data_IF_844424156201
#
_entry.id   IF_844424156201
#
_cell.length_a   1.000
_cell.length_b   1.000
_cell.length_c   1.000
_cell.angle_alpha   90.00
_cell.angle_beta   90.00
_cell.angle_gamma   90.00
#
_symmetry.space_group_name_H-M   'P 1'
#
loop_
_entity.id
_entity.type
_entity.pdbx_description
1 polymer ?
#
# COMPACT_ATOMS: atom_id res chain seq x y z
N UNK A 1 42.49 32.04 41.96
CA UNK A 1 44.19 32.17 41.28
C UNK A 1 44.46 32.21 39.72
N UNK A 2 44.95 32.95 39.78
CA UNK A 2 45.09 33.70 37.83
C UNK A 2 46.15 32.42 37.16
N UNK A 3 45.91 31.92 35.78
CA UNK A 3 46.85 32.06 34.86
C UNK A 3 46.53 32.28 33.55
N UNK A 4 46.57 33.36 32.99
CA UNK A 4 46.62 33.54 32.03
C UNK A 4 47.78 33.05 31.25
N UNK A 5 47.52 32.14 30.05
CA UNK A 5 48.72 32.46 28.74
C UNK A 5 47.80 32.60 27.40
N UNK A 6 48.80 33.67 26.76
CA UNK A 6 48.49 33.91 25.58
C UNK A 6 49.24 33.10 24.21
N UNK A 7 48.41 33.34 23.55
CA UNK A 7 48.49 33.59 21.92
C UNK A 7 49.53 33.11 20.85
N UNK A 8 49.08 32.61 19.89
CA UNK A 8 49.58 32.41 18.75
C UNK A 8 48.98 32.14 17.45
N UNK A 9 49.19 33.60 16.72
CA UNK A 9 48.62 34.06 15.51
C UNK A 9 49.58 32.77 14.53
N UNK A 10 48.79 32.59 13.74
CA UNK A 10 49.58 31.56 12.53
C UNK A 10 48.49 31.79 11.47
N UNK A 11 48.78 33.17 10.54
CA UNK A 11 47.90 33.48 9.45
C UNK A 11 48.73 32.35 8.05
N UNK A 12 47.55 31.35 7.80
CA UNK A 12 47.89 30.91 6.30
C UNK A 12 46.65 30.96 5.29
N UNK A 13 47.42 31.54 4.33
CA UNK A 13 46.52 31.68 2.77
C UNK A 13 45.65 31.03 2.63
N UNK A 14 44.54 31.41 2.24
CA UNK A 14 42.99 31.13 0.91
C UNK A 14 44.01 30.54 -0.20
N UNK A 15 43.60 29.17 -0.20
CA UNK A 15 43.70 29.00 -1.94
C UNK A 15 42.48 28.93 -2.08
N UNK A 16 41.74 29.26 -2.62
CA UNK A 16 40.19 29.09 -3.22
C UNK A 16 40.56 28.44 -4.38
N UNK A 17 40.07 26.92 -4.31
CA UNK A 17 39.91 26.15 -5.08
C UNK A 17 38.56 26.45 -5.49
N UNK A 18 37.85 27.03 -6.36
CA UNK A 18 36.64 27.23 -7.39
C UNK A 18 36.98 25.90 -8.30
N UNK A 19 36.44 24.80 -6.83
CA UNK A 19 36.08 23.64 -8.02
C UNK A 19 34.29 24.08 -8.22
N UNK A 20 34.47 24.13 -9.98
CA UNK A 20 33.10 23.93 -10.49
C UNK A 20 32.47 22.22 -9.73
N UNK A 21 31.83 22.17 -9.31
CA UNK A 21 30.98 20.91 -9.08
C UNK A 21 29.79 21.04 -10.07
N UNK A 22 30.31 20.44 -10.94
CA UNK A 22 29.07 19.49 -11.50
C UNK A 22 28.16 19.07 -10.87
N UNK A 23 27.47 19.75 -10.87
CA UNK A 23 25.39 19.55 -9.97
C UNK A 23 25.16 17.90 -10.72
N UNK A 24 26.15 16.98 -10.10
CA UNK A 24 25.58 15.55 -10.11
C UNK A 24 24.43 15.75 -9.56
N UNK A 25 23.18 15.68 -10.55
CA UNK A 25 21.85 15.36 -10.74
C UNK A 25 21.63 14.06 -9.20
N UNK A 26 21.67 13.97 -8.30
CA UNK A 26 21.18 12.93 -7.52
C UNK A 26 20.02 12.65 -7.90
N UNK A 27 19.83 11.38 -8.53
CA UNK A 27 18.87 10.87 -9.07
C UNK A 27 18.56 10.09 -7.94
N UNK A 28 17.93 10.89 -6.59
CA UNK A 28 17.22 10.37 -5.04
C UNK A 28 16.08 9.45 -5.50
N UNK A 29 16.14 8.18 -5.77
CA UNK A 29 15.14 7.40 -6.45
C UNK A 29 14.64 7.02 -4.61
N UNK A 30 12.94 6.93 -4.70
CA UNK A 30 12.39 7.40 -3.10
C UNK A 30 11.59 5.46 -3.47
N UNK A 31 11.66 4.64 -2.85
CA UNK A 31 10.95 3.70 -2.78
C UNK A 31 9.61 3.44 -1.82
N UNK A 32 8.39 3.16 -1.95
CA UNK A 32 7.50 3.11 -1.86
C UNK A 32 7.30 1.76 -1.81
N UNK A 33 7.13 1.17 -0.63
CA UNK A 33 6.62 -0.29 -0.51
C UNK A 33 4.47 -0.82 -0.44
N UNK A 34 4.20 -1.11 -1.05
CA UNK A 34 2.93 -1.66 -1.21
C UNK A 34 2.48 -3.23 -1.18
N UNK A 35 1.39 -2.87 -0.01
CA UNK A 35 1.17 -4.42 0.41
C UNK A 35 -0.07 -5.32 -0.40
N UNK A 36 -0.16 -6.25 -1.38
CA UNK A 36 -1.14 -6.41 -1.89
C UNK A 36 -1.47 -8.02 -1.68
N UNK A 37 -2.48 -8.23 -2.05
CA UNK A 37 -2.61 -10.17 -2.19
C UNK A 37 -3.25 -10.47 -3.30
N UNK A 38 -2.61 -11.01 -3.73
CA UNK A 38 -2.82 -11.41 -5.52
C UNK A 38 -4.07 -12.42 -5.73
N UNK A 39 -5.08 -12.80 -5.07
CA UNK A 39 -5.65 -13.74 -4.64
C UNK A 39 -7.35 -13.41 -5.70
N UNK A 40 -7.69 -12.22 -6.05
CA UNK A 40 -8.96 -11.40 -6.53
C UNK A 40 -8.88 -11.18 -7.65
N UNK A 41 -8.53 -12.29 -8.57
CA UNK A 41 -8.89 -11.43 -10.15
C UNK A 41 -10.55 -10.82 -10.38
N UNK A 42 -10.09 -9.86 -11.68
CA UNK A 42 -9.46 -9.09 -12.25
C UNK A 42 -8.44 -8.14 -11.78
N UNK A 43 -8.86 -7.95 -10.04
CA UNK A 43 -8.17 -6.66 -9.93
C UNK A 43 -6.56 -7.08 -9.45
N UNK A 44 -6.70 -8.08 -8.34
CA UNK A 44 -4.85 -8.28 -8.65
C UNK A 44 -5.26 -10.33 -8.55
N UNK A 45 -4.10 -10.59 -9.06
CA UNK A 45 -3.78 -12.13 -9.33
C UNK A 45 -2.12 -12.39 -9.68
N UNK A 46 -1.97 -13.65 -9.44
CA UNK A 46 -0.45 -14.63 -9.84
C UNK A 46 -0.61 -15.18 -11.38
N UNK A 47 0.08 -14.77 -12.03
CA UNK A 47 0.15 -14.73 -13.25
C UNK A 47 1.26 -16.16 -13.15
N UNK A 48 0.90 -17.23 -14.50
CA UNK A 48 1.97 -18.63 -14.11
C UNK A 48 3.27 -18.37 -14.15
N UNK A 49 3.63 -16.71 -13.74
CA UNK A 49 5.21 -16.60 -13.89
C UNK A 49 5.43 -16.16 -12.50
N UNK A 50 4.88 -16.32 -11.40
CA UNK A 50 5.04 -15.10 -10.51
C UNK A 50 4.91 -14.03 -10.45
N UNK A 51 4.28 -13.14 -11.47
CA UNK A 51 4.02 -11.51 -11.24
C UNK A 51 2.71 -11.49 -10.60
N UNK A 52 2.74 -10.72 -9.92
CA UNK A 52 0.96 -9.68 -9.62
C UNK A 52 0.82 -9.14 -11.33
N UNK A 53 -0.26 -9.19 -11.79
CA UNK A 53 -1.14 -8.58 -12.72
C UNK A 53 -2.46 -8.86 -12.41
N UNK A 54 -3.13 -7.59 -12.65
CA UNK A 54 -4.70 -6.92 -12.76
C UNK A 54 -4.43 -5.32 -12.74
N UNK A 55 -6.04 -4.94 -12.80
CA UNK A 55 -6.49 -3.73 -12.64
C UNK A 55 -5.48 -2.81 -11.09
N UNK A 56 -5.50 -3.65 -10.08
CA UNK A 56 -4.81 -2.59 -8.98
C UNK A 56 -2.92 -2.10 -9.11
N UNK A 57 -2.73 -3.29 -9.88
CA UNK A 57 -1.11 -2.84 -9.70
C UNK A 57 -0.75 -2.23 -10.46
N UNK A 58 -1.59 -1.99 -12.28
CA UNK A 58 -1.45 -1.35 -13.32
C UNK A 58 -2.00 -0.04 -13.09
N UNK A 59 -2.90 0.07 -11.75
CA UNK A 59 -2.99 1.50 -11.49
C UNK A 59 -2.04 1.94 -10.61
N UNK A 60 -1.37 1.15 -10.19
CA UNK A 60 -0.40 1.36 -9.22
C UNK A 60 1.11 2.20 -9.88
N UNK A 61 1.40 1.76 -11.12
CA UNK A 61 2.35 1.88 -11.99
C UNK A 61 2.15 3.53 -12.92
N UNK A 62 0.72 3.30 -12.80
CA UNK A 62 0.23 4.58 -13.55
C UNK A 62 0.49 5.81 -12.06
N UNK A 63 0.54 5.23 -10.54
CA UNK A 63 0.56 6.10 -9.00
C UNK A 63 2.27 6.22 -9.32
N UNK A 64 2.87 5.51 -9.59
CA UNK A 64 4.56 5.74 -9.97
C UNK A 64 5.01 6.84 -10.32
N UNK A 65 4.28 6.85 -11.62
CA UNK A 65 4.93 7.96 -12.60
C UNK A 65 4.27 9.18 -12.28
N UNK A 66 2.73 9.13 -12.02
CA UNK A 66 2.31 10.59 -11.74
C UNK A 66 2.98 10.86 -10.09
N UNK A 67 3.24 10.51 -9.43
CA UNK A 67 4.27 10.75 -7.92
C UNK A 67 5.62 11.59 -8.57
N UNK A 68 6.56 10.76 -9.30
CA UNK A 68 7.55 10.87 -10.31
C UNK A 68 7.75 12.62 -10.93
N UNK A 69 6.47 12.68 -11.32
CA UNK A 69 6.45 14.11 -12.04
C UNK A 69 5.77 15.16 -11.57
N UNK A 70 4.95 14.93 -10.39
CA UNK A 70 4.71 15.92 -9.91
C UNK A 70 5.68 16.37 -8.64
N UNK A 71 6.41 15.34 -7.79
CA UNK A 71 7.77 15.82 -7.28
C UNK A 71 8.83 15.93 -7.32
N UNK A 72 9.29 15.76 -8.95
CA UNK A 72 10.34 16.08 -9.86
C UNK A 72 11.34 15.00 -9.23
N UNK A 73 11.11 13.76 -8.24
CA UNK A 73 12.04 12.67 -8.19
C UNK A 73 11.28 11.27 -8.48
N UNK A 74 12.44 10.24 -8.66
CA UNK A 74 12.45 9.08 -9.24
C UNK A 74 11.18 7.98 -7.97
N UNK A 75 10.33 7.88 -8.53
CA UNK A 75 9.18 6.64 -7.57
C UNK A 75 9.60 5.39 -7.92
N UNK A 76 9.39 4.44 -7.09
CA UNK A 76 9.75 3.23 -7.36
C UNK A 76 8.95 1.93 -6.59
N UNK A 77 7.97 1.85 -7.34
CA UNK A 77 6.90 1.40 -6.21
C UNK A 77 7.06 -0.44 -6.03
N UNK A 78 7.67 -0.81 -4.77
CA UNK A 78 8.27 -2.09 -4.25
C UNK A 78 6.36 -3.32 -4.25
N UNK A 79 5.99 -4.40 -5.39
CA UNK A 79 4.74 -4.35 -4.42
C UNK A 79 5.06 -5.78 -3.36
N UNK A 80 4.83 -5.82 -2.32
CA UNK A 80 4.63 -7.02 -1.31
C UNK A 80 3.66 -7.82 -1.30
N UNK A 81 3.48 -9.44 -1.81
CA UNK A 81 3.00 -10.26 -1.42
C UNK A 81 2.79 -10.55 -0.48
N UNK A 82 1.09 -10.48 0.32
CA UNK A 82 0.67 -11.40 1.58
C UNK A 82 -0.69 -11.48 1.41
N UNK A 83 -1.07 -12.38 2.77
CA UNK A 83 -2.51 -12.69 2.87
C UNK A 83 -3.03 -10.87 3.29
N UNK A 84 -4.48 -11.09 2.83
CA UNK A 84 -5.35 -10.12 3.06
C UNK A 84 -5.27 -9.32 4.15
N UNK A 85 -5.96 -10.06 5.18
CA UNK A 85 -5.51 -10.02 6.63
C UNK A 85 -4.93 -9.44 7.61
N UNK A 86 -3.50 -9.63 6.94
CA UNK A 86 -1.97 -8.80 6.94
C UNK A 86 -2.04 -7.40 6.36
N UNK A 87 -2.21 -7.03 5.22
CA UNK A 87 -2.15 -5.75 4.71
C UNK A 87 -2.42 -4.43 5.74
N UNK A 88 -3.32 -4.78 6.62
CA UNK A 88 -3.80 -3.46 7.42
C UNK A 88 -2.70 -3.05 8.69
N UNK A 89 -2.28 -4.74 9.18
CA UNK A 89 -0.96 -4.80 10.21
C UNK A 89 -0.12 -4.30 9.94
N UNK A 90 0.20 -4.88 9.01
CA UNK A 90 1.86 -3.80 8.32
C UNK A 90 1.82 -2.97 7.75
N UNK A 91 0.56 -2.13 8.00
CA UNK A 91 0.38 -0.25 7.57
C UNK A 91 0.71 0.31 8.59
N UNK A 92 -0.48 -0.45 9.70
CA UNK A 92 0.05 0.57 11.00
C UNK A 92 1.28 0.18 11.81
N UNK A 93 1.95 -0.62 11.23
CA UNK A 93 3.30 -1.44 11.16
C UNK A 93 4.53 -0.55 10.86
N UNK A 94 4.07 0.47 10.14
CA UNK A 94 5.08 1.12 9.37
C UNK A 94 5.96 0.28 8.70
N UNK A 95 5.14 -1.54 8.49
CA UNK A 95 6.60 -2.04 7.39
C UNK A 95 5.65 -2.36 5.88
N UNK A 96 5.20 -1.38 5.10
CA UNK A 96 4.41 -0.72 4.17
C UNK A 96 4.26 0.51 4.10
N UNK A 97 4.04 1.84 2.62
CA UNK A 97 3.49 2.67 2.96
C UNK A 97 2.25 2.56 2.39
N UNK A 98 1.84 1.67 1.63
CA UNK A 98 0.75 1.61 1.14
C UNK A 98 0.05 -0.10 0.94
N UNK A 99 -1.41 -0.01 1.25
CA UNK A 99 -1.92 -1.28 0.95
C UNK A 99 -3.20 -1.28 -0.62
N UNK A 100 -2.92 -1.78 -1.32
CA UNK A 100 -3.91 -2.04 -2.16
C UNK A 100 -5.01 -3.16 -2.33
N UNK A 101 -5.83 -3.56 -2.36
CA UNK A 101 -6.12 -5.01 -2.71
C UNK A 101 -7.52 -5.11 -1.93
N UNK A 102 -8.66 -4.73 -3.69
CA UNK A 102 -9.85 -4.16 -3.47
C UNK A 102 -10.67 -4.20 -1.98
N UNK A 103 -9.89 -2.89 -1.26
CA UNK A 103 -10.29 -2.69 -0.34
C UNK A 103 -12.04 -1.94 -0.27
N UNK A 104 -12.91 -2.26 0.51
CA UNK A 104 -13.68 -1.52 1.13
C UNK A 104 -13.51 -1.15 2.31
N UNK A 105 -14.25 0.61 2.06
CA UNK A 105 -13.99 1.33 3.04
C UNK A 105 -14.59 1.20 4.90
N UNK A 106 -14.14 0.98 5.89
CA UNK A 106 -14.33 0.61 6.90
C UNK A 106 -13.66 1.59 7.65
N UNK A 107 -14.88 1.92 8.83
CA UNK A 107 -14.03 3.20 10.08
C UNK A 107 -13.29 2.49 11.05
N UNK A 108 -13.38 1.20 10.96
CA UNK A 108 -12.93 0.23 12.14
C UNK A 108 -11.57 -0.18 11.92
N UNK A 109 -10.87 0.12 10.61
CA UNK A 109 -9.48 0.22 10.18
C UNK A 109 -9.36 1.45 10.43
N UNK A 110 -8.11 1.17 11.44
CA UNK A 110 -7.64 2.61 11.45
C UNK A 110 -6.41 3.08 10.90
N UNK A 111 -6.32 3.32 9.48
CA UNK A 111 -5.97 4.05 8.31
C UNK A 111 -6.46 4.83 7.85
N UNK A 112 -4.83 5.71 7.02
CA UNK A 112 -6.19 6.59 6.05
C UNK A 112 -6.24 5.90 5.05
N UNK A 113 -7.88 7.06 4.19
CA UNK A 113 -7.83 5.93 3.19
C UNK A 113 -8.24 7.34 1.93
N UNK A 114 -7.48 6.67 0.87
CA UNK A 114 -7.70 7.28 -0.52
C UNK A 114 -9.32 7.93 -0.72
N UNK A 115 -9.31 8.59 -1.78
CA UNK A 115 -10.74 8.78 -2.23
C UNK A 115 -11.42 7.31 -3.27
N UNK A 116 -12.12 7.16 -3.06
CA UNK A 116 -12.89 5.65 -3.58
C UNK A 116 -12.63 5.86 -5.59
N UNK A 117 -11.48 4.57 -5.89
CA UNK A 117 -10.99 4.70 -7.57
C UNK A 117 -12.37 3.47 -8.12
N UNK A 118 -13.37 2.71 -7.74
CA UNK A 118 -14.02 1.66 -8.30
C UNK A 118 -15.23 1.66 -7.47
N UNK A 119 -16.25 1.23 -7.72
CA UNK A 119 -17.89 1.24 -6.90
C UNK A 119 -17.96 -0.21 -6.93
N UNK A 120 -18.30 -1.07 -5.78
CA UNK A 120 -18.81 -2.39 -5.82
C UNK A 120 -19.50 -2.72 -4.96
N UNK A 121 -20.21 -4.36 -5.08
CA UNK A 121 -20.88 -4.63 -4.28
C UNK A 121 -20.66 -5.70 -3.50
N UNK A 122 -21.01 -5.73 -2.08
CA UNK A 122 -21.39 -7.33 -1.65
C UNK A 122 -22.27 -7.79 -2.01
N UNK A 123 -21.64 -9.60 -2.27
CA UNK A 123 -22.49 -10.14 -3.30
C UNK A 123 -22.40 -11.56 -2.34
N UNK A 124 -23.28 -12.20 -2.14
CA UNK A 124 -23.50 -13.62 -2.01
C UNK A 124 -23.44 -14.72 -3.40
N UNK A 125 -22.24 -15.34 -3.69
CA UNK A 125 -22.37 -16.07 -4.53
C UNK A 125 -22.75 -17.79 -4.07
N UNK A 126 -23.77 -18.44 -5.22
CA UNK A 126 -24.62 -19.43 -4.51
C UNK A 126 -24.59 -20.28 -5.73
N UNK A 127 -24.85 -21.75 -5.50
CA UNK A 127 -24.79 -22.86 -6.66
C UNK A 127 -26.00 -22.48 -7.42
N UNK A 128 -25.89 -22.74 -8.82
CA UNK A 128 -27.09 -22.26 -9.51
C UNK A 128 -28.07 -22.84 -9.38
N UNK A 129 -28.12 -24.15 -8.99
CA UNK A 129 -29.36 -24.98 -8.82
C UNK A 129 -29.77 -24.50 -7.05
N UNK A 130 -29.29 -23.71 -6.62
CA UNK A 130 -29.82 -23.36 -4.97
C UNK A 130 -31.34 -23.18 -4.75
N UNK A 131 -31.79 -23.22 -3.85
CA UNK A 131 -33.17 -22.27 -3.96
C UNK A 131 -33.28 -21.16 -2.56
N UNK A 132 -31.63 -20.66 -2.87
CA UNK A 132 -31.87 -19.34 -1.94
C UNK A 132 -31.74 -18.39 -3.29
N UNK A 133 -32.77 -17.45 -2.84
CA UNK A 133 -33.21 -16.76 -3.89
C UNK A 133 -33.31 -15.20 -3.15
N UNK A 134 -32.77 -14.92 -1.31
CA UNK A 134 -32.54 -13.61 -0.97
C UNK A 134 -31.50 -14.12 0.54
N UNK A 135 -31.19 -12.70 1.08
CA UNK A 135 -30.09 -13.23 2.06
C UNK A 135 -30.67 -13.85 3.05
N UNK A 136 -32.10 -13.68 3.20
CA UNK A 136 -33.12 -14.44 4.40
C UNK A 136 -32.48 -15.97 4.35
N UNK A 137 -32.78 -16.66 2.97
CA UNK A 137 -32.33 -17.92 3.03
C UNK A 137 -30.78 -18.49 3.09
N UNK A 138 -30.11 -17.59 3.56
CA UNK A 138 -28.55 -17.51 4.09
C UNK A 138 -28.53 -18.04 5.29
N UNK A 139 -30.33 -17.68 6.30
CA UNK A 139 -30.02 -18.49 7.40
C UNK A 139 -29.72 -19.81 7.85
N UNK A 140 -28.64 -19.81 8.76
CA UNK A 140 -28.68 -21.71 9.00
C UNK A 140 -27.33 -21.90 7.74
N UNK A 141 -27.17 -21.63 6.88
CA UNK A 141 -26.76 -22.03 5.97
C UNK A 141 -24.77 -21.37 6.56
N UNK A 142 -24.39 -22.23 5.47
CA UNK A 142 -22.54 -22.40 6.31
C UNK A 142 -22.05 -21.43 5.09
N UNK A 143 -21.51 -20.53 5.22
CA UNK A 143 -21.04 -19.21 4.44
C UNK A 143 -19.36 -19.30 4.75
N UNK A 144 -18.87 -18.95 3.62
CA UNK A 144 -17.51 -18.78 3.71
C UNK A 144 -17.13 -17.52 2.97
N UNK A 145 -16.07 -16.88 3.91
CA UNK A 145 -15.06 -15.43 2.97
C UNK A 145 -14.07 -15.43 3.68
N UNK A 146 -13.27 -14.93 3.01
CA UNK A 146 -11.95 -13.84 3.11
C UNK A 146 -11.92 -13.38 4.12
N UNK A 147 -10.49 -14.26 5.40
CA UNK A 147 -10.35 -13.83 6.99
C UNK A 147 -9.96 -11.75 6.70
N UNK A 148 -10.60 -11.04 7.58
CA UNK A 148 -10.85 -9.74 7.17
C UNK A 148 -11.46 -8.71 6.17
N UNK A 149 -12.10 -9.55 5.37
CA UNK A 149 -12.91 -8.56 4.36
C UNK A 149 -13.66 -8.38 5.11
N UNK A 150 -14.39 -7.15 3.95
CA UNK A 150 -16.66 -6.82 4.60
C UNK A 150 -17.15 -7.83 4.14
N UNK A 151 -16.74 -9.00 3.42
CA UNK A 151 -17.43 -9.90 3.28
C UNK A 151 -17.76 -10.89 4.44
N UNK A 152 -16.94 -11.21 5.21
CA UNK A 152 -16.69 -12.21 6.56
C UNK A 152 -17.82 -11.41 7.98
N UNK A 153 -17.55 -9.80 7.42
CA UNK A 153 -18.54 -8.80 8.51
C UNK A 153 -19.83 -9.32 8.54
N UNK A 154 -20.40 -9.23 6.62
CA UNK A 154 -21.31 -9.53 6.68
C UNK A 154 -21.84 -11.07 6.65
N UNK A 155 -21.64 -11.73 6.34
CA UNK A 155 -21.44 -13.41 6.90
C UNK A 155 -22.12 -13.78 7.97
N UNK A 156 -21.03 -12.53 9.14
CA UNK A 156 -21.68 -13.47 10.38
C UNK A 156 -22.71 -12.08 10.89
N UNK A 157 -23.25 -11.46 9.88
CA UNK A 157 -24.86 -10.66 10.23
C UNK A 157 -25.87 -11.36 10.17
N UNK A 158 -25.45 -12.44 9.06
CA UNK A 158 -26.25 -13.51 8.41
C UNK A 158 -26.90 -14.48 9.54
N UNK A 159 -25.66 -14.63 9.72
CA UNK A 159 -25.67 -15.81 11.09
C UNK A 159 -26.47 -15.34 11.76
N UNK A 160 -25.89 -14.49 12.70
CA UNK A 160 -26.82 -13.84 14.11
C UNK A 160 -28.24 -13.23 14.09
N UNK A 161 -28.61 -13.03 12.76
CA UNK A 161 -29.94 -12.61 12.60
C UNK A 161 -31.10 -13.23 12.76
#
# INVERSE_FOLDING_TARGET
MKKIIKLGMAALTALTMVGCSSGSASNDEKVLTVGISPDYAPYESENKKGDIVGFDPDMMKCFEEYLSEEEGVTYKLEMKKMDFDNIITQLQGDQIDVGISGFTYDSKRKVEWSDPYLGSSQVAVIPKDSDIASTADLEGKSLVAQTGATGEAAAKEVKDA
#
